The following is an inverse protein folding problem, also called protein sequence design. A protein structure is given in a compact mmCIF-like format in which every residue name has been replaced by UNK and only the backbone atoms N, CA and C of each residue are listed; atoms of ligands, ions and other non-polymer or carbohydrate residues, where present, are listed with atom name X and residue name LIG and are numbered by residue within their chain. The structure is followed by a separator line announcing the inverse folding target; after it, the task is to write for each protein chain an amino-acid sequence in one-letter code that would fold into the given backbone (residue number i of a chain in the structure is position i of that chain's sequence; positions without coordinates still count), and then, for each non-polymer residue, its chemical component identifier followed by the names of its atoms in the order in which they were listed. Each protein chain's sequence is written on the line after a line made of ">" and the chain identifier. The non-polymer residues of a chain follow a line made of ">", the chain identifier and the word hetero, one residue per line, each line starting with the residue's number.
data_IF_448731682035
#
_entry.id   IF_448731682035
#
_cell.length_a   1.000
_cell.length_b   1.000
_cell.length_c   1.000
_cell.angle_alpha   90.00
_cell.angle_beta   90.00
_cell.angle_gamma   90.00
#
_symmetry.space_group_name_H-M   'P 1'
#
loop_
_entity.id
_entity.type
_entity.pdbx_description
1 polymer ?
#
# COMPACT_ATOMS: atom_id res chain seq x y z
N UNK A 1 63.11 -45.17 -8.70
CA UNK A 1 62.78 -44.14 -7.32
C UNK A 1 62.63 -43.07 -8.35
N UNK A 2 61.42 -42.31 -7.58
CA UNK A 2 60.87 -40.88 -8.19
C UNK A 2 60.39 -40.43 -9.52
N UNK A 3 59.47 -39.90 -9.71
CA UNK A 3 58.19 -39.67 -9.25
C UNK A 3 57.67 -38.69 -10.29
N UNK A 4 56.41 -39.41 -10.70
CA UNK A 4 55.51 -38.50 -11.64
C UNK A 4 54.86 -37.46 -10.67
N UNK A 5 54.94 -36.21 -11.67
CA UNK A 5 54.07 -35.06 -10.75
C UNK A 5 53.42 -34.42 -12.13
N UNK A 6 52.03 -34.26 -11.94
CA UNK A 6 51.18 -34.27 -12.93
C UNK A 6 51.32 -32.55 -12.90
N UNK A 7 50.77 -31.67 -14.06
CA UNK A 7 50.17 -30.87 -13.96
C UNK A 7 49.17 -30.12 -13.68
N UNK A 8 48.91 -30.07 -12.45
CA UNK A 8 47.58 -29.03 -12.11
C UNK A 8 47.32 -27.60 -12.57
N UNK A 9 46.70 -27.30 -13.31
CA UNK A 9 45.84 -26.01 -13.59
C UNK A 9 45.29 -25.36 -12.35
N UNK A 10 45.63 -24.71 -12.04
CA UNK A 10 44.87 -23.78 -10.56
C UNK A 10 43.63 -22.82 -11.34
N UNK A 11 42.59 -23.56 -11.73
CA UNK A 11 41.14 -22.48 -11.89
C UNK A 11 40.43 -22.64 -11.06
N UNK A 12 40.62 -22.01 -9.81
CA UNK A 12 39.16 -22.26 -8.63
C UNK A 12 39.35 -20.43 -8.42
N UNK A 13 39.02 -19.65 -8.58
CA UNK A 13 38.32 -18.18 -8.92
C UNK A 13 37.25 -18.47 -8.23
N UNK A 14 37.30 -18.90 -7.01
CA UNK A 14 35.99 -18.99 -6.48
C UNK A 14 35.83 -17.29 -5.76
N UNK A 15 35.14 -16.59 -6.45
CA UNK A 15 34.60 -15.32 -6.14
C UNK A 15 33.69 -15.29 -4.94
N UNK A 16 33.82 -15.74 -3.85
CA UNK A 16 33.00 -15.59 -2.54
C UNK A 16 33.69 -15.14 -2.05
N UNK A 17 31.98 -14.10 -1.66
CA UNK A 17 31.93 -12.98 -1.39
C UNK A 17 31.79 -11.64 -2.16
N UNK A 18 31.08 -10.48 -1.98
CA UNK A 18 30.00 -10.24 -1.04
C UNK A 18 28.92 -9.75 -2.09
N UNK A 19 27.83 -10.31 -2.26
CA UNK A 19 26.78 -10.09 -2.62
C UNK A 19 26.05 -8.61 -1.44
N UNK A 20 26.61 -7.41 -1.93
CA UNK A 20 25.95 -6.09 -1.36
C UNK A 20 25.25 -5.99 -1.62
N UNK A 21 23.86 -7.35 -1.68
CA UNK A 21 22.31 -6.35 -1.68
C UNK A 21 22.36 -6.04 -0.09
N UNK A 22 21.95 -4.79 -0.23
CA UNK A 22 21.33 -4.41 1.05
C UNK A 22 20.12 -5.12 1.42
N UNK A 23 20.85 -6.13 2.44
CA UNK A 23 19.70 -6.64 3.42
C UNK A 23 18.76 -5.68 3.84
N UNK A 24 17.59 -5.15 3.24
CA UNK A 24 16.82 -4.31 3.49
C UNK A 24 16.20 -4.72 5.21
N UNK A 25 16.49 -3.10 6.08
CA UNK A 25 15.92 -3.73 7.67
C UNK A 25 14.92 -4.47 6.84
N UNK A 26 14.53 -4.94 7.95
CA UNK A 26 13.00 -5.99 8.16
C UNK A 26 12.39 -4.52 8.57
N UNK A 27 11.40 -4.37 7.55
CA UNK A 27 10.52 -2.97 7.54
C UNK A 27 9.43 -3.47 9.01
N UNK A 28 9.20 -2.93 9.73
CA UNK A 28 8.29 -3.15 10.65
C UNK A 28 7.21 -3.18 10.13
N UNK A 29 6.06 -3.81 10.11
CA UNK A 29 5.11 -3.40 9.58
C UNK A 29 4.17 -3.10 10.62
N UNK A 30 2.90 -2.25 10.63
CA UNK A 30 2.23 -2.23 11.47
C UNK A 30 0.40 -2.90 10.91
N UNK A 31 -0.25 -2.96 11.42
CA UNK A 31 -1.64 -3.63 10.90
C UNK A 31 -2.56 -2.53 10.88
N UNK A 32 -3.31 -2.34 9.81
CA UNK A 32 -4.56 -0.94 9.72
C UNK A 32 -5.79 -1.56 9.02
N UNK A 33 -6.89 -1.39 9.01
CA UNK A 33 -8.50 -1.65 8.29
C UNK A 33 -8.45 -0.81 7.25
N UNK A 34 -8.97 -1.28 6.66
CA UNK A 34 -9.53 -0.16 5.28
C UNK A 34 -10.81 -0.55 4.91
N UNK A 35 -12.22 0.18 4.86
CA UNK A 35 -13.11 0.12 4.85
C UNK A 35 -14.03 0.34 3.65
N UNK A 36 -14.55 0.29 2.35
CA UNK A 36 -14.87 0.78 1.52
C UNK A 36 -16.55 1.16 1.95
N UNK A 37 -17.10 1.93 1.99
CA UNK A 37 -18.35 2.53 2.70
C UNK A 37 -19.28 2.82 1.24
N UNK A 38 -20.46 2.90 0.99
CA UNK A 38 -20.94 3.80 -0.08
C UNK A 38 -22.24 3.76 0.60
N UNK A 39 -21.97 5.39 0.73
CA UNK A 39 -23.30 5.92 0.87
C UNK A 39 -24.31 6.11 0.17
N UNK A 40 -24.33 6.24 -1.47
CA UNK A 40 -24.90 6.76 -2.68
C UNK A 40 -26.02 5.43 -2.54
N UNK A 41 -24.93 4.24 -2.68
CA UNK A 41 -26.00 3.18 -2.97
C UNK A 41 -26.69 2.57 -1.72
N UNK A 42 -26.06 2.72 -0.53
CA UNK A 42 -26.49 1.81 0.64
C UNK A 42 -26.25 0.48 0.30
N UNK A 43 -24.86 -0.07 -0.28
CA UNK A 43 -23.96 -1.47 -0.63
C UNK A 43 -23.89 -1.43 1.19
N UNK A 44 -23.33 -3.11 1.07
CA UNK A 44 -22.84 -3.36 2.56
C UNK A 44 -21.22 -3.32 2.18
N UNK A 45 -20.85 -2.66 3.25
CA UNK A 45 -19.75 -2.39 3.37
C UNK A 45 -18.67 -3.66 3.59
N UNK A 46 -17.60 -2.95 2.57
CA UNK A 46 -16.06 -4.27 2.54
C UNK A 46 -14.97 -4.13 3.48
N UNK A 47 -14.55 -4.69 3.91
CA UNK A 47 -13.47 -4.26 5.21
C UNK A 47 -11.94 -5.11 4.86
N UNK A 48 -11.06 -4.84 4.33
CA UNK A 48 -10.10 -5.29 4.46
C UNK A 48 -8.59 -4.98 5.13
N UNK A 49 -8.05 -6.06 5.44
CA UNK A 49 -6.64 -6.06 6.48
C UNK A 49 -5.57 -6.22 5.35
N UNK A 50 -4.38 -5.12 6.01
CA UNK A 50 -3.55 -4.28 5.43
C UNK A 50 -2.44 -3.91 6.69
N UNK A 51 -1.46 -3.31 6.04
CA UNK A 51 -0.33 -3.32 6.65
C UNK A 51 0.42 -1.96 5.96
N UNK A 52 1.00 -1.10 6.68
CA UNK A 52 2.00 -0.19 6.71
C UNK A 52 3.44 -0.38 7.20
N UNK A 53 4.19 0.45 6.53
CA UNK A 53 5.79 0.23 6.85
C UNK A 53 5.69 1.98 7.76
N UNK A 54 6.59 1.49 9.09
CA UNK A 54 7.13 2.67 10.06
C UNK A 54 6.75 4.16 8.98
N UNK A 55 5.64 4.87 9.59
CA UNK A 55 6.11 6.09 8.49
C UNK A 55 5.24 5.73 7.04
N UNK A 56 4.78 4.78 6.75
CA UNK A 56 4.99 4.78 5.35
C UNK A 56 3.41 5.25 4.94
N UNK A 57 3.09 5.71 3.90
CA UNK A 57 2.20 6.80 3.46
C UNK A 57 1.15 5.86 3.29
N UNK A 58 -0.75 5.97 3.09
CA UNK A 58 -1.61 5.09 2.96
C UNK A 58 -1.51 4.62 1.65
N UNK A 59 -1.17 4.87 0.13
CA UNK A 59 -1.40 4.69 -0.93
C UNK A 59 -0.04 3.43 -1.13
N UNK A 60 1.30 3.33 -0.08
CA UNK A 60 1.42 1.74 -0.20
C UNK A 60 0.85 0.89 0.46
N UNK A 61 0.13 1.28 1.24
CA UNK A 61 -0.58 -0.07 2.01
C UNK A 61 -2.17 -0.20 1.05
N UNK A 62 -3.13 0.44 0.30
CA UNK A 62 -3.38 0.20 -0.50
C UNK A 62 -2.81 -0.57 -1.87
N UNK A 63 -1.90 -0.36 -2.19
CA UNK A 63 -1.07 -1.19 -3.01
C UNK A 63 -0.66 -2.82 -2.54
N UNK A 64 -0.63 -2.44 -1.19
CA UNK A 64 -0.53 -3.88 -0.69
C UNK A 64 -1.25 -4.90 -0.34
N UNK A 65 -2.59 -3.87 -0.18
CA UNK A 65 -4.47 -4.70 -0.26
C UNK A 65 -4.51 -5.45 -1.68
N UNK A 66 -4.35 -3.89 -3.08
CA UNK A 66 -4.56 -4.97 -3.96
C UNK A 66 -4.07 -5.88 -4.51
N UNK A 67 -2.86 -5.79 -4.22
CA UNK A 67 -1.93 -7.06 -4.26
C UNK A 67 -2.63 -7.99 -3.64
N UNK A 68 -2.66 -8.53 -2.22
CA UNK A 68 -3.13 -9.37 -1.35
C UNK A 68 -4.58 -10.04 -1.84
N UNK A 69 -5.71 -8.30 -2.56
CA UNK A 69 -6.92 -9.14 -2.79
C UNK A 69 -6.76 -8.73 -4.00
N UNK A 70 -6.54 -9.55 -5.03
CA UNK A 70 -6.68 -9.28 -6.56
C UNK A 70 -7.70 -9.03 -7.00
N UNK A 71 -8.52 -10.25 -6.86
CA UNK A 71 -10.15 -9.68 -7.41
C UNK A 71 -10.86 -9.12 -6.43
N UNK A 72 -10.71 -8.34 -4.57
CA UNK A 72 -10.98 -7.97 -4.17
C UNK A 72 -11.41 -6.55 -3.83
N UNK A 73 -10.00 -6.26 -3.94
CA UNK A 73 -9.30 -4.68 -3.12
C UNK A 73 -8.49 -3.98 -4.51
N UNK A 74 -9.41 -2.73 -5.20
CA UNK A 74 -8.74 -2.36 -6.49
C UNK A 74 -9.14 -0.75 -6.50
N UNK A 75 -8.20 -0.21 -6.60
CA UNK A 75 -8.52 0.80 -7.10
C UNK A 75 -7.65 2.38 -7.74
N UNK A 76 -7.89 3.45 -8.34
CA UNK A 76 -7.19 4.31 -9.42
C UNK A 76 -7.25 5.54 -8.69
N UNK A 77 -6.20 5.99 -9.48
CA UNK A 77 -5.26 7.72 -9.33
C UNK A 77 -5.52 7.97 -10.52
N UNK A 78 -5.83 9.23 -10.16
CA UNK A 78 -5.11 10.60 -11.26
C UNK A 78 -3.99 11.45 -10.72
N UNK A 79 -2.95 12.07 -11.47
CA UNK A 79 -1.88 12.44 -10.53
C UNK A 79 -2.29 14.07 -11.24
N UNK A 80 -2.26 14.71 -10.03
CA UNK A 80 -2.62 16.64 -9.90
C UNK A 80 -0.98 17.00 -9.82
N UNK A 81 -0.66 17.92 -10.28
CA UNK A 81 0.89 18.29 -10.04
C UNK A 81 0.91 19.36 -8.64
N UNK A 82 -0.14 19.82 -8.11
CA UNK A 82 -0.22 20.48 -6.85
C UNK A 82 -1.12 19.84 -5.28
N UNK A 83 -0.95 18.78 -6.12
CA UNK A 83 -2.10 17.69 -4.86
C UNK A 83 -1.55 16.79 -4.96
N UNK A 84 -0.97 15.81 -6.12
CA UNK A 84 -0.16 14.78 -6.04
C UNK A 84 -1.56 13.39 -6.44
N UNK A 85 -1.49 12.27 -5.99
CA UNK A 85 -2.07 11.38 -6.56
C UNK A 85 -3.62 11.48 -5.61
N UNK A 86 -4.49 12.33 -6.60
CA UNK A 86 -5.74 12.02 -6.51
C UNK A 86 -6.78 10.58 -6.65
N UNK A 87 -7.78 10.21 -5.55
CA UNK A 87 -8.15 8.80 -5.95
C UNK A 87 -9.31 8.96 -6.79
N UNK A 88 -9.18 7.88 -8.04
CA UNK A 88 -10.42 8.04 -8.29
C UNK A 88 -11.54 7.88 -8.46
N UNK A 89 -11.20 5.96 -8.09
CA UNK A 89 -12.33 4.57 -7.88
C UNK A 89 -11.64 3.96 -6.69
N UNK A 90 -12.39 3.31 -5.97
CA UNK A 90 -12.26 1.81 -5.48
C UNK A 90 -13.30 0.75 -5.50
N UNK A 91 -12.45 -0.08 -5.80
CA UNK A 91 -13.55 -1.49 -6.27
C UNK A 91 -13.87 -0.69 -7.41
N UNK A 92 -13.83 -0.34 -8.69
CA UNK A 92 -14.71 -0.60 -9.84
C UNK A 92 -15.12 0.92 -10.12
N UNK A 93 -16.06 1.57 -8.55
CA UNK A 93 -16.72 2.61 -8.52
C UNK A 93 -16.23 4.08 -8.34
N UNK A 94 -16.23 4.37 -9.21
CA UNK A 94 -15.75 5.87 -10.03
C UNK A 94 -16.73 7.27 -9.63
N UNK A 95 -15.49 8.39 -8.73
CA UNK A 95 -15.70 9.65 -8.87
C UNK A 95 -16.78 9.87 -10.03
N UNK A 96 -17.61 11.32 -10.03
CA UNK A 96 -17.85 11.73 -10.92
C UNK A 96 -18.66 13.33 -10.48
N UNK A 97 -18.02 14.27 -11.43
CA UNK A 97 -18.48 15.89 -11.53
C UNK A 97 -19.91 15.75 -12.01
N UNK A 98 -20.46 14.93 -13.17
CA UNK A 98 -21.79 15.14 -13.61
C UNK A 98 -22.38 14.50 -12.31
N UNK A 99 -22.22 13.75 -11.79
CA UNK A 99 -23.71 12.82 -10.59
C UNK A 99 -22.97 13.37 -9.52
N UNK A 100 -22.17 14.47 -9.28
CA UNK A 100 -21.48 15.02 -7.96
C UNK A 100 -20.82 13.95 -7.25
N UNK A 101 -20.26 13.24 -7.17
CA UNK A 101 -19.98 11.61 -6.33
C UNK A 101 -18.61 12.00 -6.29
N UNK A 102 -17.75 11.15 -5.36
CA UNK A 102 -16.21 11.88 -4.75
C UNK A 102 -16.28 10.70 -3.57
N UNK A 103 -14.56 10.38 -3.48
CA UNK A 103 -14.18 9.46 -2.12
C UNK A 103 -14.01 10.28 -1.46
N UNK A 104 -14.45 10.34 0.19
CA UNK A 104 -14.31 11.26 1.41
C UNK A 104 -13.45 10.15 2.11
N UNK A 105 -11.65 10.72 2.28
CA UNK A 105 -11.47 10.00 3.47
C UNK A 105 -11.76 10.24 4.84
N UNK A 106 -11.66 9.41 5.63
CA UNK A 106 -12.15 9.65 6.94
C UNK A 106 -11.09 8.54 7.44
N UNK A 107 -11.17 8.82 8.80
CA UNK A 107 -9.91 7.87 9.80
C UNK A 107 -10.60 7.93 10.79
N UNK A 108 -10.60 6.24 11.36
CA UNK A 108 -10.94 6.15 12.63
C UNK A 108 -10.02 5.69 13.21
N UNK A 109 -9.39 6.30 14.53
CA UNK A 109 -8.08 5.86 15.07
C UNK A 109 -8.81 4.84 16.50
N UNK A 110 -7.66 4.37 16.80
CA UNK A 110 -7.70 3.05 17.86
C UNK A 110 -8.71 3.75 18.77
N UNK A 111 -9.04 4.82 19.42
CA UNK A 111 -9.92 5.56 20.51
C UNK A 111 -10.99 5.40 20.01
N UNK A 112 -11.63 5.30 18.15
CA UNK A 112 -12.52 5.21 17.73
C UNK A 112 -13.18 6.84 17.37
N UNK A 113 -12.36 7.79 17.29
CA UNK A 113 -12.77 8.80 16.91
C UNK A 113 -12.31 9.14 15.63
N UNK A 114 -13.70 9.27 14.81
CA UNK A 114 -13.54 10.01 13.40
C UNK A 114 -12.98 10.64 12.99
N UNK A 115 -12.47 11.01 12.00
CA UNK A 115 -12.03 12.56 11.49
C UNK A 115 -11.94 12.50 9.79
N UNK A 116 -12.14 13.84 9.70
CA UNK A 116 -11.99 13.65 7.75
C UNK A 116 -10.08 14.17 7.74
N UNK A 117 -9.74 13.30 6.69
CA UNK A 117 -8.32 13.28 6.37
C UNK A 117 -8.42 15.18 5.59
N UNK A 118 -7.16 15.53 6.20
CA UNK A 118 -6.82 17.09 5.85
C UNK A 118 -5.82 16.78 4.37
N UNK A 119 -5.33 15.58 4.29
CA UNK A 119 -4.37 15.53 3.42
C UNK A 119 -4.88 14.13 2.53
N UNK A 120 -4.34 13.97 0.85
CA UNK A 120 -5.04 12.51 0.33
C UNK A 120 -4.01 11.31 0.26
N UNK A 121 -4.12 10.70 0.18
CA UNK A 121 -3.65 9.17 0.42
C UNK A 121 -2.00 9.07 0.10
N UNK A 122 -1.87 10.09 -0.88
CA UNK A 122 -0.40 10.34 -1.15
C UNK A 122 0.60 10.71 0.61
N UNK A 123 -0.30 11.47 0.77
CA UNK A 123 0.30 12.16 1.92
C UNK A 123 0.60 11.54 3.44
N UNK A 124 -0.91 11.03 3.59
CA UNK A 124 -2.01 10.19 4.88
C UNK A 124 -0.82 9.60 5.19
N UNK A 125 0.07 9.07 6.56
CA UNK A 125 0.11 8.15 7.26
C UNK A 125 -0.43 7.88 8.59
N UNK A 126 -0.94 6.50 8.05
CA UNK A 126 -1.68 6.05 9.11
C UNK A 126 -0.92 5.38 10.24
N UNK A 127 -1.51 5.78 11.81
CA UNK A 127 -1.16 4.93 12.75
C UNK A 127 -1.43 3.59 12.97
N UNK A 128 -0.82 2.32 13.78
CA UNK A 128 -1.00 1.72 13.93
C UNK A 128 -2.54 1.07 14.82
N UNK A 129 -3.13 0.54 13.59
CA UNK A 129 -4.75 -0.38 14.24
C UNK A 129 -5.73 1.01 13.55
N UNK A 130 -5.47 2.13 13.05
CA UNK A 130 -6.28 2.58 12.19
C UNK A 130 -6.97 2.09 11.25
N UNK A 131 -8.68 2.45 11.24
CA UNK A 131 -9.29 2.21 10.30
C UNK A 131 -9.48 3.17 9.12
N UNK A 132 -9.07 3.04 8.18
CA UNK A 132 -9.19 3.88 7.03
C UNK A 132 -10.86 4.31 6.13
N UNK A 133 -11.43 4.92 5.99
CA UNK A 133 -12.90 4.46 5.69
C UNK A 133 -12.56 5.35 4.18
N UNK A 134 -12.71 4.77 3.10
CA UNK A 134 -12.67 5.38 2.16
C UNK A 134 -14.87 5.47 1.66
N UNK A 135 -15.23 6.62 1.88
CA UNK A 135 -16.73 7.03 1.87
C UNK A 135 -17.23 7.31 0.29
N UNK A 136 -17.35 7.02 -0.88
CA UNK A 136 -18.25 6.99 -1.38
C UNK A 136 -19.07 7.99 -1.01
N UNK A 137 -19.76 9.37 -1.74
CA UNK A 137 -20.95 10.03 -1.63
C UNK A 137 -21.07 11.31 -2.73
N UNK A 138 -22.06 12.45 -2.09
CA UNK A 138 -22.21 13.79 -3.19
C UNK A 138 -21.55 14.95 -2.56
N UNK A 139 -21.51 15.86 -3.00
CA UNK A 139 -21.36 17.12 -3.14
C UNK A 139 -22.50 18.01 -3.43
#
# INVERSE_FOLDING_TARGET
>A
MALAMALLFSAAFFILGSSIFPTGEATTLYPITMTVYDTVTNKPNKTYSTEVAYRGILIGAMQRAQQKYKNGFSFTTTYNLDYGPFLESVNGLKGSTAKHTYWQLLIKNKNGTVVIADVGIGCYIPDPEDNIIFKFTKW
#
